data_IF_358011033738
#
_entry.id   IF_358011033738
#
_cell.length_a   1.000
_cell.length_b   1.000
_cell.length_c   1.000
_cell.angle_alpha   90.00
_cell.angle_beta   90.00
_cell.angle_gamma   90.00
#
_symmetry.space_group_name_H-M   'P 1'
#
loop_
_entity.id
_entity.type
_entity.pdbx_description
1 polymer ?
#
# COMPACT_ATOMS: atom_id res chain seq x y z
N UNK A 1 5.49 1.93 15.86
CA UNK A 1 5.53 0.66 14.80
C UNK A 1 6.01 -0.65 15.25
N UNK A 2 5.16 -1.91 15.39
CA UNK A 2 5.48 -3.17 16.30
C UNK A 2 4.31 -3.87 16.01
N UNK A 3 4.40 -5.04 16.75
CA UNK A 3 3.79 -6.52 16.33
C UNK A 3 2.31 -6.16 15.64
N UNK A 4 1.64 -6.23 14.64
CA UNK A 4 0.18 -6.52 14.09
C UNK A 4 0.01 -7.53 14.89
N UNK A 5 -1.22 -7.54 15.69
CA UNK A 5 -1.90 -8.70 16.54
C UNK A 5 -3.68 -8.12 15.73
N UNK A 6 -3.96 -9.22 15.90
CA UNK A 6 -5.86 -9.48 15.66
C UNK A 6 -6.27 -8.07 15.37
N UNK A 7 -5.95 -7.65 16.75
CA UNK A 7 -7.05 -6.50 17.38
C UNK A 7 -6.80 -4.97 16.66
N UNK A 8 -5.40 -5.28 16.02
CA UNK A 8 -4.86 -3.87 15.90
C UNK A 8 -5.34 -4.23 14.12
N UNK A 9 -4.94 -5.33 13.61
CA UNK A 9 -5.41 -5.55 12.08
C UNK A 9 -6.93 -5.18 12.16
N UNK A 10 -8.09 -5.60 13.19
CA UNK A 10 -9.39 -4.55 12.79
C UNK A 10 -9.35 -3.59 12.52
N UNK A 11 -8.59 -2.78 13.65
CA UNK A 11 -8.25 -1.24 14.09
C UNK A 11 -8.09 -0.89 12.83
N UNK A 12 -6.95 -1.08 12.27
CA UNK A 12 -6.49 -0.33 11.15
C UNK A 12 -7.79 -0.73 9.73
N UNK A 13 -8.37 -1.58 9.58
CA UNK A 13 -9.51 -2.19 8.80
C UNK A 13 -10.65 -0.91 9.05
N UNK A 14 -10.91 -0.77 10.49
CA UNK A 14 -12.23 0.59 10.79
C UNK A 14 -11.31 1.81 10.38
N UNK A 15 -10.38 2.42 10.97
CA UNK A 15 -9.44 3.80 10.43
C UNK A 15 -9.78 3.93 8.80
N UNK A 16 -9.65 2.45 8.24
CA UNK A 16 -9.07 2.70 6.81
C UNK A 16 -10.86 3.19 6.11
N UNK A 17 -11.64 2.41 6.55
CA UNK A 17 -12.32 2.19 5.58
C UNK A 17 -13.60 3.50 6.03
N UNK A 18 -13.20 4.32 7.63
CA UNK A 18 -13.55 5.61 7.77
C UNK A 18 -13.18 6.90 7.09
N UNK A 19 -11.96 6.36 7.02
CA UNK A 19 -10.60 7.40 6.09
C UNK A 19 -11.35 7.69 4.34
N UNK A 20 -11.51 5.99 3.91
CA UNK A 20 -11.95 6.10 2.76
C UNK A 20 -13.33 6.91 2.00
N UNK A 21 -14.27 6.77 3.31
CA UNK A 21 -15.43 7.81 3.21
C UNK A 21 -15.74 9.18 3.35
N UNK A 22 -14.81 9.21 4.58
CA UNK A 22 -14.72 10.57 4.85
C UNK A 22 -13.70 11.97 3.86
N UNK A 23 -12.97 11.08 3.04
CA UNK A 23 -11.94 11.68 2.07
C UNK A 23 -12.59 11.27 1.10
N UNK A 24 -13.51 10.74 0.58
CA UNK A 24 -13.91 9.84 -0.92
C UNK A 24 -12.54 9.48 -1.16
N UNK A 25 -11.50 8.89 -0.89
CA UNK A 25 -10.72 8.51 -1.39
C UNK A 25 -10.89 7.32 -2.72
N UNK A 26 -9.62 7.73 -3.72
CA UNK A 26 -9.72 6.55 -4.96
C UNK A 26 -8.74 5.82 -4.22
N UNK A 27 -7.64 5.72 -3.80
CA UNK A 27 -6.59 4.98 -3.51
C UNK A 27 -5.85 5.01 -2.23
N UNK A 28 -5.45 4.30 -1.95
CA UNK A 28 -5.13 3.95 -0.49
C UNK A 28 -4.14 3.34 -0.83
N UNK A 29 -2.92 3.92 0.31
CA UNK A 29 -1.19 3.06 0.01
C UNK A 29 -1.03 2.67 1.57
N UNK A 30 -0.60 1.89 1.55
CA UNK A 30 -0.24 0.72 2.98
C UNK A 30 0.91 0.56 3.12
N UNK A 31 1.73 1.31 4.32
CA UNK A 31 2.99 0.72 4.46
C UNK A 31 3.18 -0.33 5.29
N UNK A 32 3.89 -1.33 5.13
CA UNK A 32 4.27 -2.44 6.02
C UNK A 32 5.33 -3.17 6.57
N UNK A 33 6.45 -1.70 5.99
CA UNK A 33 7.94 -1.95 6.43
C UNK A 33 7.90 -2.49 7.96
N UNK A 34 7.18 -1.73 8.69
CA UNK A 34 7.62 -1.87 10.11
C UNK A 34 6.28 -3.08 10.82
N UNK A 35 6.42 -4.30 9.79
CA UNK A 35 5.32 -5.35 10.49
C UNK A 35 6.78 -6.39 10.72
N UNK A 36 7.04 -6.77 11.50
CA UNK A 36 8.04 -7.80 11.50
C UNK A 36 7.38 -9.31 11.41
N UNK A 37 6.30 -9.84 11.88
CA UNK A 37 5.85 -10.90 11.15
C UNK A 37 5.09 -10.89 11.19
N UNK A 38 4.06 -11.77 10.14
CA UNK A 38 2.88 -12.28 9.38
C UNK A 38 1.93 -13.19 9.88
N UNK A 39 1.31 -13.51 10.52
CA UNK A 39 0.51 -14.89 10.73
C UNK A 39 -1.16 -14.89 9.84
N UNK A 40 -1.30 -15.96 9.67
CA UNK A 40 -2.20 -16.47 8.72
C UNK A 40 -3.24 -15.70 8.95
N UNK A 41 -3.89 -15.35 10.64
CA UNK A 41 -4.88 -14.18 10.76
C UNK A 41 -4.88 -13.04 10.39
N UNK A 42 -3.21 -12.54 10.56
CA UNK A 42 -3.31 -10.86 9.92
C UNK A 42 -3.44 -11.16 8.60
N UNK A 43 -2.68 -11.85 7.75
CA UNK A 43 -2.56 -11.93 6.28
C UNK A 43 -4.58 -12.04 6.20
N UNK A 44 -4.98 -12.68 6.44
CA UNK A 44 -6.79 -12.86 6.06
C UNK A 44 -7.11 -11.57 6.80
N UNK A 45 -6.56 -10.53 7.94
CA UNK A 45 -7.53 -9.52 7.63
C UNK A 45 -7.25 -8.56 6.66
N UNK A 46 -5.49 -8.72 6.51
CA UNK A 46 -4.96 -7.40 4.94
C UNK A 46 -6.05 -7.58 3.81
N UNK A 47 -6.00 -9.19 3.30
CA UNK A 47 -6.81 -9.23 2.65
C UNK A 47 -8.35 -8.86 2.33
N UNK A 48 -9.21 -9.29 3.86
CA UNK A 48 -10.16 -8.60 3.71
C UNK A 48 -10.49 -7.06 3.74
N UNK A 49 -9.50 -6.54 4.81
CA UNK A 49 -9.31 -4.71 4.57
C UNK A 49 -9.75 -4.41 2.78
N UNK A 50 -8.45 -5.26 2.38
CA UNK A 50 -8.44 -4.55 0.63
C UNK A 50 -9.77 -4.64 -0.69
N UNK A 51 -10.33 -6.14 0.21
CA UNK A 51 -11.43 -6.27 -0.63
C UNK A 51 -12.73 -5.26 0.00
N UNK A 52 -13.00 -4.80 1.03
CA UNK A 52 -13.74 -3.79 1.62
C UNK A 52 -13.27 -2.23 1.01
N UNK A 53 -12.22 -2.22 0.96
CA UNK A 53 -11.88 -0.59 0.62
C UNK A 53 -12.15 -0.96 -0.58
N UNK A 54 -12.19 -1.97 -1.77
CA UNK A 54 -12.34 -1.88 -2.94
C UNK A 54 -13.64 -2.03 -3.11
N UNK A 55 -14.87 -2.66 -2.21
CA UNK A 55 -16.51 -2.15 -1.95
C UNK A 55 -16.64 -0.90 -2.20
N UNK A 56 -15.45 -0.05 -1.14
CA UNK A 56 -15.90 1.52 -1.41
C UNK A 56 -15.41 1.99 -2.33
N UNK A 57 -15.29 1.73 -3.66
CA UNK A 57 -14.88 1.82 -4.40
C UNK A 57 -13.23 2.87 -4.56
N UNK A 58 -12.48 2.32 -3.47
CA UNK A 58 -11.06 2.92 -3.48
C UNK A 58 -9.89 1.85 -3.66
N UNK A 59 -9.16 2.11 -4.52
CA UNK A 59 -8.05 0.87 -4.80
C UNK A 59 -6.90 0.55 -3.53
N UNK A 60 -6.39 -0.37 -3.06
CA UNK A 60 -5.90 -0.28 -2.11
C UNK A 60 -4.19 -0.32 -2.75
N UNK A 61 -3.30 0.14 -2.29
CA UNK A 61 -1.72 -0.82 -2.72
C UNK A 61 -0.79 -0.87 -1.43
N UNK A 62 -0.43 -1.70 -1.58
CA UNK A 62 0.55 -2.69 -0.12
C UNK A 62 2.24 -2.19 -0.63
N UNK A 63 3.10 -1.33 0.73
CA UNK A 63 4.11 -1.07 0.26
C UNK A 63 5.18 -1.69 1.10
N UNK A 64 6.21 -1.81 1.62
CA UNK A 64 6.83 -2.37 2.11
C UNK A 64 7.23 -3.63 2.63
N UNK A 65 6.42 -4.95 1.39
CA UNK A 65 6.62 -6.11 1.71
C UNK A 65 7.78 -6.52 1.54
N UNK A 66 8.57 -7.57 3.30
CA UNK A 66 9.65 -8.01 3.11
C UNK A 66 9.70 -9.48 2.78
N UNK A 67 10.75 -9.99 1.54
CA UNK A 67 11.14 -10.91 1.45
C UNK A 67 10.36 -12.46 2.03
N UNK A 68 10.31 -12.44 3.74
CA UNK A 68 9.83 -13.41 4.54
C UNK A 68 8.06 -13.12 4.54
N UNK A 69 7.63 -12.15 4.83
CA UNK A 69 6.00 -11.76 4.38
C UNK A 69 5.61 -11.95 3.62
N UNK A 70 6.20 -11.75 2.12
CA UNK A 70 6.00 -12.00 0.59
C UNK A 70 6.20 -14.33 0.85
N UNK A 71 7.07 -14.78 1.40
CA UNK A 71 6.86 -15.90 1.08
C UNK A 71 5.64 -16.36 2.08
N UNK A 72 5.53 -15.70 3.12
CA UNK A 72 4.58 -16.50 4.36
C UNK A 72 2.70 -16.04 3.68
N UNK A 73 2.88 -15.44 3.34
CA UNK A 73 1.53 -15.26 2.07
C UNK A 73 1.16 -15.88 1.28
N UNK A 74 2.19 -16.42 0.61
CA UNK A 74 2.03 -17.12 -0.11
C UNK A 74 1.81 -18.59 0.18
N UNK A 75 2.39 -19.10 1.39
CA UNK A 75 2.47 -20.31 1.82
C UNK A 75 1.09 -20.54 2.50
N UNK A 76 0.71 -19.27 2.95
CA UNK A 76 -1.01 -19.60 3.96
C UNK A 76 -2.31 -19.23 2.64
N UNK A 77 -1.64 -19.15 1.32
CA UNK A 77 -2.38 -19.27 0.16
C UNK A 77 -3.41 -18.34 0.12
N UNK A 78 -2.97 -17.28 0.39
CA UNK A 78 -3.58 -15.77 -0.10
C UNK A 78 -3.45 -15.60 -1.72
N UNK A 79 -4.86 -15.63 -1.73
CA UNK A 79 -4.97 -14.51 -2.96
C UNK A 79 -3.86 -13.41 -3.58
N UNK A 80 -2.75 -13.30 -3.72
CA UNK A 80 -2.27 -11.93 -4.18
C UNK A 80 -2.67 -11.47 -5.46
N UNK A 81 -3.36 -11.82 -6.11
CA UNK A 81 -4.01 -11.30 -7.38
C UNK A 81 -4.80 -9.78 -7.18
N UNK A 82 -5.52 -10.04 -5.86
CA UNK A 82 -6.38 -9.24 -5.74
C UNK A 82 -5.59 -7.58 -5.06
N UNK A 83 -4.31 -7.92 -4.41
CA UNK A 83 -3.37 -7.27 -3.92
C UNK A 83 -2.52 -6.53 -4.98
N UNK A 84 -2.42 -5.17 -4.97
CA UNK A 84 -1.78 -4.39 -5.50
C UNK A 84 0.07 -4.10 -4.61
N UNK A 85 0.85 -4.48 -4.91
CA UNK A 85 2.33 -4.53 -4.58
C UNK A 85 2.92 -3.83 -4.96
N UNK A 86 4.03 -2.65 -3.87
CA UNK A 86 4.90 -2.22 -4.51
C UNK A 86 6.02 -2.56 -3.58
N UNK A 87 7.38 -2.41 -3.77
CA UNK A 87 8.96 -2.12 -2.55
C UNK A 87 8.58 -1.42 -1.88
N UNK A 88 8.38 0.02 -1.77
CA UNK A 88 7.82 0.70 -1.24
C UNK A 88 7.15 2.02 -1.31
N UNK A 89 7.06 2.87 -0.22
CA UNK A 89 5.95 4.24 0.34
C UNK A 89 6.55 5.15 -1.55
N UNK A 90 7.46 5.20 -1.92
CA UNK A 90 7.78 5.81 -3.07
C UNK A 90 7.09 5.46 -3.88
N UNK A 91 7.58 3.99 -4.22
CA UNK A 91 6.77 3.69 -5.69
C UNK A 91 4.88 3.11 -5.40
N UNK A 92 4.98 3.18 -4.07
CA UNK A 92 3.24 3.45 -3.74
C UNK A 92 2.38 4.51 -4.18
N UNK A 93 3.13 5.98 -3.82
CA UNK A 93 2.76 7.13 -4.29
C UNK A 93 2.62 7.28 -5.83
N UNK A 94 3.59 7.07 -6.57
CA UNK A 94 4.14 6.79 -8.18
C UNK A 94 2.83 6.01 -8.69
N UNK A 95 2.76 4.54 -8.58
CA UNK A 95 1.22 4.23 -8.31
C UNK A 95 -0.12 4.75 -8.47
N UNK A 96 0.40 5.30 -7.27
CA UNK A 96 -1.08 5.94 -6.96
C UNK A 96 -1.68 6.83 -7.65
N UNK A 97 -0.83 7.57 -7.97
CA UNK A 97 -0.74 9.14 -9.00
C UNK A 97 -1.37 8.60 -10.35
N UNK A 98 0.04 6.98 -11.05
CA UNK A 98 -0.89 6.82 -11.90
C UNK A 98 -2.12 6.17 -12.20
N UNK A 99 -2.69 5.65 -11.31
CA UNK A 99 -4.33 5.13 -10.84
C UNK A 99 -5.13 6.76 -11.01
N UNK A 100 -4.84 7.33 -10.59
CA UNK A 100 -5.71 8.92 -10.56
C UNK A 100 -5.84 9.60 -11.89
N UNK A 101 -4.57 8.97 -12.85
CA UNK A 101 -4.27 9.57 -13.88
C UNK A 101 -3.64 11.01 -13.78
N UNK A 102 -2.56 11.04 -13.04
CA UNK A 102 -1.54 11.97 -13.21
C UNK A 102 -0.26 11.02 -13.05
N UNK A 103 0.99 11.82 -14.16
CA UNK A 103 2.28 11.28 -14.31
C UNK A 103 2.98 12.17 -13.02
N UNK A 104 3.72 11.09 -12.76
CA UNK A 104 5.34 11.66 -11.99
C UNK A 104 6.17 12.21 -12.90
N UNK A 105 6.61 13.38 -12.51
CA UNK A 105 8.17 13.67 -13.13
C UNK A 105 8.94 13.66 -12.13
N UNK A 106 10.01 13.61 -12.37
CA UNK A 106 11.42 13.38 -12.00
C UNK A 106 11.69 14.95 -12.08
N UNK A 107 11.31 16.08 -11.38
CA UNK A 107 12.28 17.09 -11.05
C UNK A 107 13.52 17.03 -10.93
N UNK A 108 14.34 16.71 -12.11
CA UNK A 108 15.64 16.99 -13.10
C UNK A 108 16.25 18.61 -12.62
N UNK A 109 17.00 18.14 -12.00
CA UNK A 109 18.40 19.26 -11.59
C UNK A 109 18.46 20.43 -12.73
N UNK A 110 17.83 21.66 -12.78
CA UNK A 110 17.95 22.88 -13.10
C UNK A 110 19.63 23.18 -13.63
N UNK A 111 19.54 22.23 -15.07
CA UNK A 111 20.62 22.42 -15.79
C UNK A 111 20.97 24.16 -15.74
N UNK A 112 22.24 24.05 -15.38
CA UNK A 112 22.80 25.62 -15.41
C UNK A 112 23.41 25.40 -16.80
N UNK A 113 23.05 26.24 -18.11
CA UNK A 113 23.32 26.06 -19.20
C UNK A 113 24.79 26.56 -19.09
N UNK A 114 25.78 26.07 -19.59
CA UNK A 114 26.74 26.34 -20.36
C UNK A 114 27.12 27.71 -21.16
N UNK A 115 27.20 29.00 -20.54
CA UNK A 115 27.23 29.69 -21.53
C UNK A 115 28.39 30.30 -21.67
N UNK A 116 28.94 29.74 -23.60
CA UNK A 116 30.24 30.20 -24.01
C UNK A 116 30.12 31.40 -24.37
N UNK A 117 30.99 31.88 -24.31
CA UNK A 117 31.47 33.07 -24.88
C UNK A 117 33.20 33.17 -25.11
#
# INVERSE_FOLDING_TARGET
>A
IGVIDPQRARQLTEQMLRGIRTNRAKVVVIDITGVPVMDETVANHLVQTVEEARLLGATVIITGLSSEIAQTLVTIGVDLGKMNTVGDVQGGIEEAERALGYKVVLMGETGTGSVEV
#
